data_IF_857533237776
#
_entry.id   IF_857533237776
#
_cell.length_a   1.000
_cell.length_b   1.000
_cell.length_c   1.000
_cell.angle_alpha   90.00
_cell.angle_beta   90.00
_cell.angle_gamma   90.00
#
_symmetry.space_group_name_H-M   'P 1'
#
loop_
_entity.id
_entity.type
_entity.pdbx_description
1 polymer ?
#
# COMPACT_ATOMS: atom_id res chain seq x y z
N UNK A 1 48.94 19.21 31.66
CA UNK A 1 48.16 19.04 30.51
C UNK A 1 46.60 18.79 31.07
N UNK A 2 46.14 19.71 30.24
CA UNK A 2 44.73 20.21 31.34
C UNK A 2 43.41 19.86 31.10
N UNK A 3 42.90 20.01 32.47
CA UNK A 3 41.23 19.44 32.87
C UNK A 3 40.87 20.04 32.09
N UNK A 4 39.61 19.78 31.51
CA UNK A 4 38.07 20.12 31.05
C UNK A 4 37.57 21.59 31.77
N UNK A 5 37.21 22.34 31.35
CA UNK A 5 35.66 23.34 31.75
C UNK A 5 35.15 23.17 30.98
N UNK A 6 33.67 23.78 31.41
CA UNK A 6 32.76 23.93 30.37
C UNK A 6 32.14 25.00 31.13
N UNK A 7 31.72 25.90 30.01
CA UNK A 7 30.91 27.34 30.02
C UNK A 7 31.58 28.66 30.11
N UNK A 8 31.55 29.26 28.42
CA UNK A 8 31.52 30.26 28.07
C UNK A 8 30.26 29.83 26.69
N UNK A 9 29.17 30.55 27.07
CA UNK A 9 28.02 30.91 25.76
C UNK A 9 28.12 32.55 25.27
N UNK A 10 27.73 32.51 24.61
CA UNK A 10 27.29 33.58 23.64
C UNK A 10 28.53 35.01 23.20
N UNK A 11 28.75 35.03 21.87
CA UNK A 11 28.50 35.96 21.16
C UNK A 11 29.00 35.54 19.80
N UNK A 12 28.10 35.62 18.86
CA UNK A 12 27.70 36.45 17.48
C UNK A 12 26.21 36.62 17.20
N UNK A 13 26.37 37.75 17.11
CA UNK A 13 24.94 38.13 16.12
C UNK A 13 25.16 38.35 15.09
N UNK A 14 24.52 37.34 14.35
CA UNK A 14 24.29 37.40 13.25
C UNK A 14 22.74 38.37 12.67
N UNK A 15 22.98 39.41 11.94
CA UNK A 15 21.94 40.03 11.62
C UNK A 15 21.87 39.61 9.94
N UNK A 16 20.58 39.09 10.15
CA UNK A 16 20.24 38.11 8.59
C UNK A 16 18.72 38.67 7.97
N UNK A 17 18.87 39.05 6.90
CA UNK A 17 17.60 39.40 6.72
C UNK A 17 15.96 38.60 6.49
N UNK A 18 14.66 39.44 6.61
CA UNK A 18 13.53 39.33 6.62
C UNK A 18 13.26 37.70 5.36
N UNK A 19 13.50 36.46 5.38
CA UNK A 19 12.92 35.57 4.87
C UNK A 19 12.02 34.51 5.61
N UNK A 20 10.62 34.83 5.09
CA UNK A 20 9.62 33.99 5.81
C UNK A 20 10.16 32.09 6.42
N UNK A 21 11.31 31.65 7.20
CA UNK A 21 11.31 30.69 7.66
C UNK A 21 10.29 29.84 8.00
N UNK A 22 9.66 28.74 7.06
CA UNK A 22 8.91 28.05 7.21
C UNK A 22 9.89 26.86 8.22
N UNK A 23 8.65 26.98 9.61
CA UNK A 23 9.32 25.95 10.37
C UNK A 23 9.18 24.38 9.90
N UNK A 24 10.05 24.11 9.19
CA UNK A 24 9.97 22.77 9.39
C UNK A 24 9.73 22.02 10.57
N UNK A 25 8.56 20.58 10.74
CA UNK A 25 9.01 19.79 11.56
C UNK A 25 10.33 19.40 12.17
N UNK A 26 10.47 19.42 13.58
CA UNK A 26 12.28 19.05 13.96
C UNK A 26 11.93 17.62 13.76
N UNK A 27 13.27 17.12 12.47
CA UNK A 27 13.42 15.94 12.76
C UNK A 27 12.83 14.89 11.91
N UNK A 28 12.21 14.80 10.51
CA UNK A 28 11.61 13.86 10.29
C UNK A 28 11.83 13.75 8.35
N UNK A 29 12.40 13.02 7.97
CA UNK A 29 12.85 12.80 6.79
C UNK A 29 12.03 13.67 5.55
N UNK A 30 12.45 14.77 4.33
CA UNK A 30 11.50 14.88 3.60
C UNK A 30 10.83 14.50 3.00
N UNK A 31 10.80 13.21 2.75
CA UNK A 31 9.65 12.49 2.05
C UNK A 31 8.22 12.02 2.77
N UNK A 32 8.70 12.05 4.30
CA UNK A 32 6.98 12.15 5.12
C UNK A 32 6.44 13.09 4.74
N UNK A 33 6.68 14.14 4.08
CA UNK A 33 5.83 15.10 3.75
C UNK A 33 5.38 15.68 2.68
N UNK A 34 3.98 15.73 1.88
CA UNK A 34 4.11 16.21 0.64
C UNK A 34 3.32 17.80 0.73
N UNK A 35 4.23 18.72 0.00
CA UNK A 35 3.00 20.14 0.40
C UNK A 35 2.28 20.03 -0.92
N UNK A 36 0.71 20.42 -0.28
CA UNK A 36 -0.14 20.48 -1.34
C UNK A 36 -0.94 21.59 -1.48
N UNK A 37 -0.22 22.61 -1.02
CA UNK A 37 -0.35 23.84 -1.48
C UNK A 37 -0.86 24.84 0.20
N UNK A 38 -1.41 26.07 -0.45
CA UNK A 38 -1.62 27.37 0.74
C UNK A 38 -3.45 26.84 0.34
N UNK A 39 -3.70 27.26 1.91
CA UNK A 39 -5.42 27.24 2.40
C UNK A 39 -5.78 27.66 3.68
N UNK A 40 -6.53 28.61 3.06
CA UNK A 40 -7.52 29.71 3.76
C UNK A 40 -8.07 29.11 5.00
N UNK A 41 -7.60 28.93 6.25
CA UNK A 41 -8.15 28.35 7.46
C UNK A 41 -9.62 29.04 8.00
N UNK A 42 -10.81 28.43 8.46
CA UNK A 42 -11.58 29.38 8.81
C UNK A 42 -12.18 27.80 10.38
N UNK A 43 -13.31 28.49 11.21
CA UNK A 43 -14.05 27.87 12.26
C UNK A 43 -15.09 27.09 11.23
N UNK A 44 -15.31 25.80 11.20
CA UNK A 44 -16.51 24.83 10.79
C UNK A 44 -17.48 25.79 11.00
N UNK A 45 -18.78 26.21 10.17
CA UNK A 45 -19.92 27.29 10.71
C UNK A 45 -20.99 26.29 10.40
N UNK A 46 -20.71 25.51 11.85
CA UNK A 46 -21.82 24.35 12.01
C UNK A 46 -21.58 23.36 11.27
N UNK A 47 -21.70 22.00 11.79
CA UNK A 47 -22.29 20.65 10.71
C UNK A 47 -22.61 20.44 9.94
N UNK A 48 -22.54 20.47 8.26
CA UNK A 48 -23.56 20.60 7.04
C UNK A 48 -25.08 19.81 7.94
N UNK A 49 -26.05 19.84 7.23
CA UNK A 49 -27.40 19.51 7.66
C UNK A 49 -28.20 18.15 7.84
N UNK A 50 -26.91 17.20 8.33
CA UNK A 50 -26.71 16.14 8.04
C UNK A 50 -26.52 15.65 10.01
N UNK A 51 -26.68 16.56 10.82
CA UNK A 51 -26.40 16.57 12.12
C UNK A 51 -27.81 16.14 12.39
N UNK A 52 -27.79 14.93 12.22
CA UNK A 52 -28.58 14.24 13.54
C UNK A 52 -27.74 14.18 14.53
N UNK A 53 -28.43 14.30 16.00
CA UNK A 53 -27.71 15.10 17.13
C UNK A 53 -27.07 13.46 17.63
N UNK A 54 -26.58 12.44 16.93
CA UNK A 54 -26.49 10.82 17.40
C UNK A 54 -24.90 10.59 16.78
N UNK A 55 -24.52 11.80 15.96
CA UNK A 55 -23.15 11.21 15.13
C UNK A 55 -22.07 12.15 15.82
N UNK A 56 -21.50 11.49 16.94
CA UNK A 56 -20.50 11.49 17.77
C UNK A 56 -19.13 11.61 17.14
N UNK A 57 -19.26 10.47 16.44
CA UNK A 57 -18.43 9.31 15.25
C UNK A 57 -18.46 9.96 13.95
N UNK A 58 -17.37 9.65 13.35
CA UNK A 58 -16.40 9.95 12.38
C UNK A 58 -16.84 8.56 11.03
N UNK A 59 -16.20 9.03 10.20
CA UNK A 59 -16.69 7.66 8.93
C UNK A 59 -15.87 6.26 9.29
N UNK A 60 -15.03 6.83 9.86
CA UNK A 60 -13.68 5.83 10.43
C UNK A 60 -13.98 5.29 11.79
N UNK A 61 -15.80 5.48 12.55
CA UNK A 61 -15.43 5.52 13.99
C UNK A 61 -15.02 5.98 15.21
N UNK A 62 -14.35 7.27 14.75
CA UNK A 62 -13.34 8.30 15.68
C UNK A 62 -14.13 9.01 16.18
N UNK A 63 -14.09 9.46 17.23
CA UNK A 63 -14.59 10.70 17.74
C UNK A 63 -14.31 11.94 17.10
N UNK A 64 -15.21 12.83 16.77
CA UNK A 64 -14.53 14.02 16.26
C UNK A 64 -13.95 14.97 17.33
N UNK A 65 -12.35 14.89 17.11
CA UNK A 65 -11.73 15.88 17.83
C UNK A 65 -11.48 17.43 17.62
N UNK A 66 -11.85 17.92 18.95
CA UNK A 66 -11.97 19.77 19.09
C UNK A 66 -10.20 19.93 18.09
N UNK A 67 -9.95 21.07 17.27
CA UNK A 67 -8.68 21.48 16.74
C UNK A 67 -7.77 20.29 16.69
N UNK A 68 -8.58 19.50 15.35
CA UNK A 68 -7.72 18.39 15.13
C UNK A 68 -8.06 17.69 13.89
N UNK A 69 -9.44 18.00 13.82
CA UNK A 69 -10.70 17.32 12.92
C UNK A 69 -11.23 18.43 12.13
N UNK A 70 -11.16 18.10 10.68
CA UNK A 70 -11.21 19.28 9.59
C UNK A 70 -12.15 18.70 8.63
N UNK A 71 -13.01 19.72 8.13
CA UNK A 71 -13.40 19.64 6.46
C UNK A 71 -13.34 19.63 5.64
N UNK A 72 -12.80 19.29 4.49
CA UNK A 72 -12.33 19.84 3.15
C UNK A 72 -12.93 19.69 1.71
N UNK A 73 -12.48 19.59 0.98
CA UNK A 73 -12.98 19.79 -0.92
C UNK A 73 -12.72 18.28 -1.28
N UNK A 74 -12.94 17.10 -1.39
CA UNK A 74 -12.31 16.05 -1.47
C UNK A 74 -11.61 16.19 -2.76
N UNK A 75 -11.95 17.18 -4.34
CA UNK A 75 -10.91 17.40 -5.43
C UNK A 75 -9.98 17.81 -4.78
N UNK A 76 -9.38 18.49 -3.56
CA UNK A 76 -8.27 18.68 -3.87
C UNK A 76 -7.64 18.10 -2.38
N UNK A 77 -8.10 17.45 -1.62
CA UNK A 77 -7.53 16.79 -0.02
C UNK A 77 -8.63 15.57 -0.24
N UNK A 78 -8.22 14.69 -0.42
CA UNK A 78 -8.93 13.66 -0.15
C UNK A 78 -9.27 13.06 0.93
N UNK A 79 -10.39 12.57 1.56
CA UNK A 79 -10.92 12.65 3.13
C UNK A 79 -10.12 11.17 3.71
N UNK A 80 -9.81 11.33 4.90
CA UNK A 80 -8.94 10.28 5.84
C UNK A 80 -7.78 10.92 4.89
N UNK A 81 -7.15 12.01 4.67
CA UNK A 81 -5.84 12.34 4.42
C UNK A 81 -5.37 12.97 5.94
N UNK A 82 -4.00 12.86 6.16
CA UNK A 82 -3.30 13.22 8.09
C UNK A 82 -2.76 14.71 6.95
N UNK A 83 -2.81 15.59 7.66
CA UNK A 83 -2.15 16.72 6.94
C UNK A 83 -1.27 17.51 8.03
N UNK A 84 -0.36 18.19 8.13
CA UNK A 84 0.89 18.37 8.86
C UNK A 84 0.39 20.19 8.61
N UNK A 85 0.05 21.22 9.93
CA UNK A 85 0.02 22.19 9.70
C UNK A 85 1.29 23.03 10.82
N UNK A 86 2.17 23.83 10.35
CA UNK A 86 3.39 23.98 11.34
C UNK A 86 3.10 24.60 12.40
N UNK A 87 2.44 25.84 11.84
CA UNK A 87 1.60 27.23 12.54
C UNK A 87 0.72 26.53 13.77
N UNK A 88 0.64 25.53 13.87
CA UNK A 88 -0.05 24.63 15.03
C UNK A 88 0.44 23.95 15.56
N UNK A 89 1.46 23.98 15.19
CA UNK A 89 2.68 23.21 16.38
C UNK A 89 3.28 24.01 17.65
N UNK A 90 3.34 23.34 18.98
CA UNK A 90 3.43 24.17 20.27
C UNK A 90 2.07 24.92 20.41
N UNK A 91 0.62 24.71 20.23
CA UNK A 91 -0.08 25.74 20.46
C UNK A 91 -0.82 24.76 21.78
N UNK A 92 -0.78 25.36 23.08
CA UNK A 92 -1.95 25.15 23.86
C UNK A 92 -3.33 24.94 24.06
N UNK A 93 -3.51 23.77 23.68
CA UNK A 93 -5.24 23.81 23.52
C UNK A 93 -6.16 24.07 24.45
N UNK A 94 -7.73 24.83 23.98
CA UNK A 94 -8.38 24.21 25.58
C UNK A 94 -8.42 23.02 25.92
N UNK A 95 -8.25 22.00 25.40
CA UNK A 95 -7.82 21.10 26.58
C UNK A 95 -6.66 20.95 27.58
N UNK A 96 -5.33 21.81 27.17
CA UNK A 96 -4.41 21.78 28.55
C UNK A 96 -3.25 20.94 27.75
N UNK A 97 -3.67 20.41 26.42
CA UNK A 97 -2.67 19.81 25.43
C UNK A 97 -1.78 20.70 24.66
N UNK A 98 -0.61 20.12 24.32
CA UNK A 98 0.16 21.06 23.23
C UNK A 98 -0.26 20.44 21.89
N UNK A 99 -0.75 21.13 21.21
CA UNK A 99 -1.13 20.78 19.45
C UNK A 99 0.16 20.28 19.02
N UNK A 100 0.33 19.43 18.00
CA UNK A 100 1.35 19.00 17.78
C UNK A 100 1.12 18.84 16.18
N UNK A 101 0.81 19.67 15.57
CA UNK A 101 0.64 20.68 13.99
C UNK A 101 -0.34 19.47 13.28
N UNK A 102 -0.82 17.90 13.43
CA UNK A 102 -1.63 17.30 12.69
C UNK A 102 -3.18 17.64 12.76
N UNK A 103 -3.46 17.37 11.69
CA UNK A 103 -5.21 17.65 11.27
C UNK A 103 -5.33 16.12 10.87
N UNK A 104 -6.86 15.70 10.82
CA UNK A 104 -7.34 14.75 10.11
C UNK A 104 -8.38 15.08 9.24
N UNK A 105 -8.28 14.90 8.16
CA UNK A 105 -9.18 15.14 7.58
C UNK A 105 -10.89 14.02 6.98
N UNK A 106 -11.60 14.12 8.08
CA UNK A 106 -12.86 13.32 8.15
C UNK A 106 -14.20 13.75 7.50
N UNK A 107 -14.28 15.30 7.09
CA UNK A 107 -15.53 15.90 6.95
C UNK A 107 -15.40 16.38 5.06
N UNK A 108 -16.42 16.12 5.00
CA UNK A 108 -16.49 16.78 3.50
C UNK A 108 -17.49 18.39 3.33
N UNK A 109 -16.64 19.05 2.53
CA UNK A 109 -16.93 20.12 2.12
C UNK A 109 -17.40 20.27 0.80
N UNK A 110 -17.95 19.91 0.33
CA UNK A 110 -18.34 20.46 -1.38
C UNK A 110 -18.61 21.76 -1.48
N UNK A 111 -19.13 22.62 -0.79
CA UNK A 111 -19.75 23.98 -1.06
C UNK A 111 -18.83 25.10 -0.73
N UNK A 112 -17.46 24.70 0.06
CA UNK A 112 -16.66 25.15 0.46
C UNK A 112 -15.43 25.42 -0.96
N UNK A 113 -14.82 26.54 -1.02
CA UNK A 113 -13.43 26.83 -1.62
C UNK A 113 -13.00 25.56 -1.81
N UNK A 114 -12.03 25.20 -3.16
CA UNK A 114 -11.21 23.59 -3.03
C UNK A 114 -9.83 24.44 -1.84
N UNK A 115 -9.15 25.55 -2.23
CA UNK A 115 -8.54 26.09 -0.98
C UNK A 115 -8.91 26.54 0.14
N UNK A 116 -9.64 25.80 1.26
CA UNK A 116 -10.09 26.26 2.28
C UNK A 116 -10.31 24.85 2.77
N UNK A 117 -9.61 25.04 4.27
CA UNK A 117 -10.03 24.05 5.48
C UNK A 117 -10.88 24.33 6.49
N UNK A 118 -11.82 24.20 7.16
CA UNK A 118 -12.86 24.30 8.33
C UNK A 118 -12.18 23.28 9.28
N UNK A 119 -12.16 23.90 10.42
CA UNK A 119 -11.36 23.48 11.77
C UNK A 119 -12.91 22.88 12.68
N UNK A 120 -13.24 21.81 12.76
CA UNK A 120 -13.80 21.73 14.50
C UNK A 120 -13.61 21.92 15.76
N UNK A 121 -14.09 22.84 15.95
CA UNK A 121 -13.38 23.62 17.52
C UNK A 121 -14.43 22.93 18.81
N UNK A 122 -15.54 22.55 18.55
CA UNK A 122 -16.37 22.60 19.84
C UNK A 122 -16.98 23.94 20.44
N UNK A 123 -16.13 24.69 20.54
CA UNK A 123 -16.00 26.05 21.50
C UNK A 123 -15.61 27.46 20.76
N UNK A 124 -15.42 28.45 21.00
CA UNK A 124 -15.16 30.11 20.57
C UNK A 124 -14.07 30.21 20.30
N UNK A 125 -12.65 29.75 21.05
CA UNK A 125 -11.60 29.73 21.01
C UNK A 125 -11.22 29.85 19.88
N UNK A 126 -10.40 31.09 19.55
CA UNK A 126 -9.44 31.68 18.16
C UNK A 126 -8.78 30.23 18.44
N UNK A 127 -7.94 29.96 16.85
CA UNK A 127 -7.07 29.19 16.66
C UNK A 127 -5.94 30.48 15.93
N UNK A 128 -4.66 29.89 16.05
CA UNK A 128 -3.58 31.02 15.74
C UNK A 128 -3.99 30.60 13.93
N UNK A 129 -4.23 30.22 13.03
CA UNK A 129 -4.76 29.86 11.88
C UNK A 129 -5.79 30.76 11.32
N UNK A 130 -6.95 31.39 12.44
CA UNK A 130 -7.62 31.21 11.55
C UNK A 130 -7.97 32.58 10.98
N UNK A 131 -8.96 32.54 9.63
CA UNK A 131 -8.53 33.32 8.94
C UNK A 131 -7.25 33.33 7.62
N UNK A 132 -6.27 33.22 8.22
CA UNK A 132 -4.81 33.08 7.98
C UNK A 132 -4.67 32.35 6.33
N UNK A 133 -3.85 32.54 5.17
CA UNK A 133 -3.77 31.16 4.22
C UNK A 133 -2.53 30.77 4.89
N UNK A 134 -2.10 29.19 4.48
CA UNK A 134 -0.97 28.73 5.69
C UNK A 134 -0.85 27.58 4.22
N UNK A 135 0.45 27.25 4.14
CA UNK A 135 0.93 26.25 3.50
C UNK A 135 0.85 24.73 4.32
N UNK A 136 0.24 23.82 3.92
CA UNK A 136 -0.21 22.57 4.49
C UNK A 136 0.34 21.60 3.91
N UNK A 137 0.89 20.50 4.93
CA UNK A 137 1.77 19.29 4.15
C UNK A 137 0.89 17.79 4.18
N UNK A 138 0.69 17.04 3.54
CA UNK A 138 -0.11 16.17 2.97
C UNK A 138 0.86 15.10 4.43
N UNK A 139 0.92 14.18 4.93
CA UNK A 139 1.50 13.10 5.71
C UNK A 139 1.35 12.07 5.16
N UNK A 140 2.74 11.66 4.46
CA UNK A 140 2.94 10.07 3.64
C UNK A 140 3.03 8.46 4.95
N UNK A 141 3.32 7.56 4.65
CA UNK A 141 4.50 6.59 4.94
C UNK A 141 5.69 6.72 4.89
N UNK A 142 6.26 6.47 6.03
CA UNK A 142 6.20 5.51 6.87
C UNK A 142 5.36 5.86 8.14
N UNK A 143 5.25 7.20 8.57
CA UNK A 143 5.01 7.84 9.64
C UNK A 143 3.83 8.07 9.32
N UNK A 144 2.50 7.92 8.23
CA UNK A 144 1.24 8.31 8.60
C UNK A 144 0.53 7.36 9.48
N UNK A 145 0.88 6.04 9.51
CA UNK A 145 0.69 4.88 10.53
C UNK A 145 0.64 5.45 11.98
N UNK A 146 1.71 5.81 12.68
CA UNK A 146 2.14 6.08 13.40
C UNK A 146 1.12 7.65 14.06
N UNK A 147 1.23 8.51 13.20
CA UNK A 147 0.63 9.70 13.40
C UNK A 147 -1.04 9.51 13.49
N UNK A 148 -1.60 8.38 12.57
CA UNK A 148 -3.35 8.02 12.76
C UNK A 148 -3.79 7.43 14.15
N UNK A 149 -2.55 6.63 14.54
CA UNK A 149 -2.95 6.28 16.00
C UNK A 149 -3.43 7.36 16.84
N UNK A 150 -2.89 8.55 17.10
CA UNK A 150 -3.00 9.82 17.82
C UNK A 150 -4.97 10.36 17.46
N UNK A 151 -5.18 10.00 16.40
CA UNK A 151 -6.62 10.43 16.42
C UNK A 151 -7.80 8.92 16.38
N UNK A 152 -6.67 7.89 17.11
CA UNK A 152 -7.82 6.70 17.87
C UNK A 152 -8.56 6.91 19.00
N UNK A 153 -9.61 6.77 19.33
CA UNK A 153 -10.22 6.23 20.62
C UNK A 153 -10.03 5.47 21.46
N UNK A 154 -9.92 5.80 22.99
CA UNK A 154 -9.20 4.61 23.70
C UNK A 154 -9.91 3.11 23.38
N UNK A 155 -11.59 3.34 22.94
CA UNK A 155 -12.80 2.10 22.38
C UNK A 155 -12.46 1.65 21.42
N UNK A 156 -11.48 2.29 20.38
CA UNK A 156 -10.99 1.60 19.36
C UNK A 156 -9.23 0.75 18.91
N UNK A 157 -8.52 1.28 20.46
CA UNK A 157 -7.09 0.61 20.93
C UNK A 157 -6.99 -0.91 20.47
N UNK A 158 -8.26 -1.75 20.40
CA UNK A 158 -7.67 -2.88 19.86
C UNK A 158 -6.79 -3.65 19.35
N UNK A 159 -5.19 -3.40 19.96
CA UNK A 159 -3.99 -4.19 18.80
C UNK A 159 -4.45 -5.35 18.23
N UNK A 160 -5.07 -5.48 16.53
CA UNK A 160 -4.89 -6.02 15.95
C UNK A 160 -3.50 -6.22 15.37
N UNK A 161 -2.92 -7.84 15.78
CA UNK A 161 -1.29 -7.78 15.17
C UNK A 161 -2.05 -7.87 13.16
N UNK A 162 -0.97 -7.03 13.47
CA UNK A 162 -0.51 -6.47 11.74
C UNK A 162 -0.15 -8.28 10.92
N UNK A 163 0.14 -8.59 9.81
CA UNK A 163 0.11 -9.59 9.50
C UNK A 163 1.69 -10.42 9.33
N UNK A 164 2.75 -9.63 9.71
CA UNK A 164 4.26 -9.45 10.32
C UNK A 164 4.14 -9.95 11.62
N UNK A 165 3.30 -9.96 12.11
CA UNK A 165 3.02 -9.81 13.57
C UNK A 165 1.98 -11.60 14.45
N UNK A 166 1.76 -12.16 13.33
CA UNK A 166 0.46 -13.05 13.21
C UNK A 166 1.37 -14.26 12.91
N UNK A 167 1.00 -15.36 13.93
CA UNK A 167 1.68 -16.54 14.05
C UNK A 167 0.41 -17.93 13.32
N UNK A 168 0.82 -19.09 13.05
CA UNK A 168 -0.29 -19.94 12.68
C UNK A 168 -1.23 -20.32 13.16
N UNK A 169 -1.22 -20.16 14.53
CA UNK A 169 -2.74 -19.96 15.37
C UNK A 169 -3.20 -18.41 15.01
N UNK A 170 -2.97 -17.58 14.67
CA UNK A 170 -3.38 -16.27 14.76
C UNK A 170 -4.53 -16.38 13.01
N UNK A 171 -3.65 -16.98 12.39
CA UNK A 171 -4.09 -16.91 10.98
C UNK A 171 -4.76 -18.02 11.00
N UNK A 172 -5.15 -18.81 11.74
CA UNK A 172 -6.44 -19.66 11.68
C UNK A 172 -7.23 -18.92 12.05
N UNK A 173 -7.77 -18.32 12.92
CA UNK A 173 -8.02 -17.69 13.94
C UNK A 173 -9.07 -16.48 12.80
N UNK A 174 -8.17 -16.12 12.39
CA UNK A 174 -8.16 -15.01 11.48
C UNK A 174 -9.08 -15.44 10.14
N UNK A 175 -8.64 -16.37 9.78
CA UNK A 175 -9.33 -17.25 8.54
C UNK A 175 -10.45 -17.78 8.79
N UNK A 176 -10.38 -18.34 10.14
CA UNK A 176 -12.11 -18.76 10.65
C UNK A 176 -13.02 -17.53 10.38
N UNK A 177 -12.18 -16.43 11.08
CA UNK A 177 -13.66 -15.65 11.31
C UNK A 177 -13.66 -14.56 9.71
N UNK A 178 -12.89 -15.08 9.16
CA UNK A 178 -13.21 -14.40 7.44
C UNK A 178 -14.17 -15.31 6.72
N UNK A 179 -15.03 -16.15 7.25
CA UNK A 179 -16.18 -17.12 6.39
C UNK A 179 -17.36 -16.54 7.22
N UNK A 180 -17.73 -15.24 8.48
CA UNK A 180 -18.57 -14.44 8.15
C UNK A 180 -18.45 -13.07 7.77
N UNK A 181 -17.53 -13.14 6.91
CA UNK A 181 -17.73 -11.82 6.61
C UNK A 181 -17.47 -12.11 4.55
N UNK A 182 -17.25 -10.30 4.14
CA UNK A 182 -18.08 -10.21 3.10
C UNK A 182 -18.11 -11.22 1.87
N UNK A 183 -19.19 -11.96 1.37
CA UNK A 183 -19.52 -12.93 0.31
C UNK A 183 -18.54 -12.89 -1.18
N UNK A 184 -17.84 -11.77 -1.26
CA UNK A 184 -17.40 -11.35 -2.72
C UNK A 184 -15.29 -11.49 -2.22
N UNK A 185 -15.19 -12.44 -2.87
CA UNK A 185 -13.48 -12.44 -2.90
C UNK A 185 -12.67 -11.07 -2.73
N UNK A 186 -12.82 -10.42 -4.23
CA UNK A 186 -12.35 -8.96 -3.69
C UNK A 186 -12.38 -8.42 -2.60
N UNK A 187 -13.14 -8.34 -1.85
CA UNK A 187 -13.50 -7.72 -0.81
C UNK A 187 -12.14 -8.47 0.77
N UNK A 188 -12.77 -9.54 0.85
CA UNK A 188 -11.04 -10.80 1.36
C UNK A 188 -9.92 -10.02 1.27
N UNK A 189 -9.64 -9.71 0.16
CA UNK A 189 -8.22 -9.44 -0.58
C UNK A 189 -8.02 -7.82 0.15
N UNK A 190 -8.43 -6.72 -0.06
CA UNK A 190 -8.87 -5.95 0.27
C UNK A 190 -8.01 -5.95 2.07
N UNK A 191 -9.83 -6.25 2.60
CA UNK A 191 -9.86 -6.78 3.93
C UNK A 191 -8.11 -7.24 4.48
N UNK A 192 -7.52 -8.61 3.81
CA UNK A 192 -6.24 -9.07 3.96
C UNK A 192 -5.43 -8.24 3.99
N UNK A 193 -5.07 -7.44 2.44
CA UNK A 193 -4.36 -6.82 2.67
C UNK A 193 -3.80 -5.60 3.34
N UNK A 194 -5.17 -5.34 4.10
CA UNK A 194 -4.48 -4.10 4.70
C UNK A 194 -3.87 -4.57 6.20
N UNK A 195 -4.33 -5.79 6.62
CA UNK A 195 -3.47 -5.89 7.79
C UNK A 195 -1.71 -6.36 7.26
N UNK A 196 -1.61 -6.24 5.99
CA UNK A 196 -0.02 -6.04 5.47
C UNK A 196 0.47 -4.54 5.92
N UNK A 197 0.06 -3.64 6.28
CA UNK A 197 -0.05 -2.26 5.69
C UNK A 197 1.25 -2.13 7.45
N UNK A 198 2.19 -1.64 6.90
CA UNK A 198 3.49 -1.43 7.62
C UNK A 198 4.60 -2.85 7.71
N UNK A 199 4.51 -3.98 7.17
CA UNK A 199 5.37 -5.15 7.18
C UNK A 199 6.07 -4.82 6.58
N UNK A 200 7.63 -4.87 6.94
CA UNK A 200 8.42 -4.86 6.13
C UNK A 200 8.98 -4.91 5.05
N UNK A 201 9.51 -4.50 4.30
CA UNK A 201 10.42 -4.92 2.86
C UNK A 201 11.19 -5.32 2.79
N UNK A 202 11.64 -6.72 2.00
CA UNK A 202 12.81 -7.32 1.72
C UNK A 202 12.60 -7.85 0.47
N UNK A 203 13.86 -8.05 -0.66
CA UNK A 203 13.99 -8.27 -1.56
C UNK A 203 14.48 -10.54 -1.13
N UNK A 204 14.28 -11.11 -2.26
CA UNK A 204 14.66 -12.38 -2.51
C UNK A 204 14.81 -12.90 -0.79
N UNK A 205 13.70 -13.24 -0.63
CA UNK A 205 13.16 -13.71 0.90
C UNK A 205 12.94 -15.14 1.00
N UNK A 206 12.33 -15.05 -0.04
CA UNK A 206 11.62 -17.26 0.03
C UNK A 206 12.35 -17.86 -1.13
N UNK A 207 11.89 -19.04 -0.65
CA UNK A 207 13.16 -19.98 -1.97
C UNK A 207 12.11 -21.26 -2.01
N UNK A 208 12.94 -22.42 -2.16
CA UNK A 208 11.71 -24.11 -2.31
C UNK A 208 12.98 -24.71 -0.76
N UNK A 209 13.38 -24.39 0.04
CA UNK A 209 13.23 -24.41 1.24
C UNK A 209 14.46 -25.33 1.36
N UNK A 210 15.07 -25.80 2.43
CA UNK A 210 16.27 -25.80 3.27
C UNK A 210 17.42 -27.02 2.10
N UNK A 211 16.61 -27.86 1.78
CA UNK A 211 16.49 -29.33 1.30
C UNK A 211 16.86 -28.98 -0.70
N UNK A 212 16.33 -27.47 -0.86
CA UNK A 212 16.53 -27.21 -2.33
C UNK A 212 17.60 -27.33 -2.72
N UNK A 213 17.69 -27.54 -4.15
CA UNK A 213 19.08 -27.37 -5.30
C UNK A 213 19.49 -26.20 -5.50
N UNK A 214 18.69 -25.10 -5.46
CA UNK A 214 18.99 -24.10 -5.84
C UNK A 214 18.67 -22.87 -4.96
N UNK A 215 17.69 -22.43 -4.53
CA UNK A 215 17.04 -21.58 -3.46
C UNK A 215 16.86 -22.30 -2.23
N UNK A 216 17.66 -21.97 -0.62
CA UNK A 216 17.03 -22.63 0.05
C UNK A 216 16.59 -21.72 1.20
N UNK A 217 16.29 -20.91 0.54
CA UNK A 217 15.48 -19.74 0.86
C UNK A 217 13.87 -20.39 1.59
N UNK A 218 13.55 -19.68 2.92
CA UNK A 218 12.02 -20.23 3.47
C UNK A 218 11.04 -20.31 2.29
N UNK A 219 9.91 -20.96 2.20
CA UNK A 219 8.89 -21.76 1.39
C UNK A 219 7.55 -20.32 2.23
N UNK A 220 7.57 -20.30 2.82
CA UNK A 220 6.72 -19.08 3.27
C UNK A 220 7.27 -17.97 4.71
N UNK A 221 7.25 -16.71 4.36
CA UNK A 221 7.50 -15.76 5.60
C UNK A 221 6.54 -14.67 5.58
N UNK A 222 6.12 -14.25 6.76
CA UNK A 222 4.72 -13.19 6.78
C UNK A 222 5.37 -12.06 7.41
N UNK A 223 7.22 -12.62 8.05
CA UNK A 223 7.92 -11.09 8.74
C UNK A 223 7.96 -10.13 8.22
N UNK A 224 8.27 -10.45 6.92
CA UNK A 224 8.88 -9.48 5.62
C UNK A 224 7.79 -9.82 3.88
N UNK A 225 7.55 -8.79 3.01
CA UNK A 225 7.67 -8.63 1.59
C UNK A 225 8.40 -8.43 0.67
N UNK A 226 8.26 -8.47 -0.39
CA UNK A 226 8.20 -7.81 -2.08
C UNK A 226 7.14 -7.97 -1.96
N UNK A 227 6.88 -6.99 -3.09
CA UNK A 227 5.89 -6.75 -4.34
C UNK A 227 5.11 -8.19 -4.62
N UNK A 228 5.84 -9.22 -5.03
CA UNK A 228 5.07 -10.39 -5.74
C UNK A 228 4.89 -11.19 -4.34
N UNK A 229 5.44 -11.94 -3.26
CA UNK A 229 5.16 -12.64 -2.13
C UNK A 229 4.12 -11.98 -1.65
N UNK A 230 4.16 -10.64 -0.98
CA UNK A 230 2.70 -9.71 -0.75
C UNK A 230 1.86 -9.95 -1.69
N UNK A 231 1.72 -9.88 -2.50
CA UNK A 231 0.41 -10.51 -3.63
C UNK A 231 0.22 -11.68 -3.08
N UNK A 232 0.88 -12.62 -3.63
CA UNK A 232 1.08 -14.51 -3.46
C UNK A 232 -0.08 -14.74 -1.88
N UNK A 233 0.88 -14.18 -0.73
CA UNK A 233 0.37 -14.57 0.25
C UNK A 233 -1.12 -13.90 0.77
N UNK A 234 -1.77 -12.53 0.21
CA UNK A 234 -2.97 -11.63 -0.02
C UNK A 234 -3.92 -12.90 -0.67
N UNK A 235 -3.41 -13.34 -1.95
CA UNK A 235 -4.47 -14.34 -2.37
C UNK A 235 -4.88 -15.07 -1.34
N UNK A 236 -3.41 -16.18 -1.42
CA UNK A 236 -3.33 -17.78 -1.14
C UNK A 236 -4.76 -17.41 0.25
N UNK A 237 -4.36 -16.32 1.10
CA UNK A 237 -4.71 -16.16 2.08
C UNK A 237 -6.58 -16.38 1.70
N UNK A 238 -6.91 -15.35 1.02
CA UNK A 238 -8.61 -15.10 0.44
C UNK A 238 -9.28 -16.14 0.29
N UNK A 239 -8.13 -17.48 -0.21
CA UNK A 239 -8.86 -19.01 -0.93
C UNK A 239 -8.98 -19.67 0.21
N UNK A 240 -8.50 -19.62 1.71
CA UNK A 240 -8.48 -20.32 2.68
C UNK A 240 -9.04 -19.90 4.12
N UNK A 241 -9.04 -21.24 4.52
CA UNK A 241 -10.20 -20.95 6.00
C UNK A 241 -9.48 -21.86 7.00
N UNK A 242 -8.08 -22.19 6.71
CA UNK A 242 -6.79 -22.60 7.76
C UNK A 242 -5.60 -22.31 7.39
N UNK A 243 -4.34 -21.70 8.39
CA UNK A 243 -3.17 -21.74 7.73
C UNK A 243 -2.26 -22.67 6.96
N UNK A 244 -2.85 -24.02 7.56
CA UNK A 244 -2.44 -24.74 6.78
C UNK A 244 -2.81 -24.91 5.10
N UNK A 245 -4.20 -24.61 4.92
CA UNK A 245 -4.91 -25.14 3.29
C UNK A 245 -3.90 -23.47 3.13
N UNK A 246 -3.85 -22.48 3.37
CA UNK A 246 -3.36 -21.29 2.87
C UNK A 246 -1.48 -21.50 2.39
N UNK A 247 -0.86 -22.69 3.06
CA UNK A 247 0.28 -23.07 2.74
C UNK A 247 0.73 -23.69 1.14
N UNK A 248 -1.00 -24.44 1.34
CA UNK A 248 -1.51 -25.27 0.56
C UNK A 248 -1.78 -24.82 -1.05
N UNK A 249 -2.45 -23.56 -0.94
CA UNK A 249 -2.80 -22.47 -1.78
C UNK A 249 -1.64 -21.51 -2.37
N UNK A 250 -1.11 -21.35 -1.45
CA UNK A 250 0.65 -20.58 -1.78
C UNK A 250 1.34 -21.54 -2.79
N UNK A 251 1.52 -22.62 -2.56
CA UNK A 251 2.14 -23.73 -3.25
C UNK A 251 1.40 -23.85 -4.64
N UNK A 252 0.31 -23.47 -5.14
CA UNK A 252 -0.36 -24.01 -6.22
C UNK A 252 -0.26 -22.78 -6.72
N UNK A 253 -0.50 -21.25 -6.48
CA UNK A 253 0.22 -19.81 -6.55
C UNK A 253 1.08 -19.80 -7.10
N UNK A 254 2.59 -20.22 -6.54
CA UNK A 254 3.84 -19.78 -6.42
C UNK A 254 4.59 -20.51 -7.39
N UNK A 255 4.00 -22.14 -7.82
CA UNK A 255 4.43 -23.10 -8.71
C UNK A 255 3.40 -23.25 -9.62
N UNK A 256 4.22 -23.86 -10.90
CA UNK A 256 3.65 -24.11 -11.64
C UNK A 256 2.85 -25.79 -11.36
N UNK A 257 1.41 -26.19 -11.62
CA UNK A 257 0.82 -27.10 -10.71
C UNK A 257 1.66 -27.27 -9.57
N UNK A 258 1.77 -26.21 -8.48
CA UNK A 258 2.17 -26.84 -7.33
C UNK A 258 3.43 -27.48 -6.87
N UNK A 259 3.90 -27.91 -8.11
CA UNK A 259 5.52 -28.67 -7.39
C UNK A 259 6.54 -27.55 -7.27
N UNK A 260 6.96 -27.85 -5.82
CA UNK A 260 7.88 -27.17 -5.42
C UNK A 260 9.18 -27.39 -5.99
N UNK A 261 9.75 -26.83 -7.02
CA UNK A 261 11.24 -26.41 -7.75
C UNK A 261 11.17 -25.14 -8.23
N UNK A 262 12.63 -24.58 -8.36
CA UNK A 262 13.18 -23.52 -8.90
C UNK A 262 12.59 -23.50 -10.38
N UNK A 263 12.88 -24.18 -11.10
CA UNK A 263 12.31 -24.40 -12.64
C UNK A 263 10.77 -23.98 -13.01
N UNK A 264 10.02 -24.99 -11.87
CA UNK A 264 8.21 -25.01 -11.64
C UNK A 264 8.20 -23.61 -11.14
N UNK A 265 8.82 -22.55 -10.40
CA UNK A 265 8.33 -21.34 -9.90
C UNK A 265 7.97 -20.17 -10.72
N UNK A 266 7.16 -19.75 -10.65
CA UNK A 266 6.44 -18.70 -11.70
C UNK A 266 7.25 -17.47 -11.32
N UNK A 267 8.16 -17.14 -12.48
CA UNK A 267 8.98 -16.29 -12.02
C UNK A 267 8.98 -15.11 -12.95
N UNK A 268 8.08 -15.27 -14.12
CA UNK A 268 7.96 -14.26 -14.74
C UNK A 268 6.24 -13.81 -14.98
N UNK A 269 6.21 -12.65 -14.07
CA UNK A 269 4.38 -12.61 -13.50
C UNK A 269 3.48 -12.80 -14.68
N UNK A 270 3.75 -12.21 -16.25
CA UNK A 270 2.84 -12.16 -17.04
C UNK A 270 3.42 -13.44 -17.93
N UNK A 271 4.40 -13.97 -18.23
CA UNK A 271 4.64 -15.40 -19.22
C UNK A 271 4.55 -16.48 -18.85
N UNK A 272 4.20 -16.77 -16.90
CA UNK A 272 3.89 -17.76 -16.22
C UNK A 272 3.14 -17.65 -14.98
N UNK A 273 2.92 -16.95 -14.21
CA UNK A 273 2.35 -16.77 -13.12
C UNK A 273 0.83 -16.45 -13.24
N UNK A 274 0.63 -15.52 -14.45
CA UNK A 274 -0.88 -15.35 -14.64
C UNK A 274 -1.36 -16.19 -15.55
N UNK A 275 -1.14 -16.72 -16.38
CA UNK A 275 -1.25 -18.13 -17.06
C UNK A 275 -1.67 -19.39 -16.12
N UNK A 276 -0.63 -19.59 -15.45
CA UNK A 276 -1.08 -20.77 -14.18
C UNK A 276 -1.87 -20.50 -13.58
N UNK A 277 -2.27 -19.24 -13.09
CA UNK A 277 -2.74 -18.68 -12.39
C UNK A 277 -4.07 -18.89 -12.77
N UNK A 278 -4.43 -18.68 -14.33
CA UNK A 278 -6.18 -18.45 -14.37
C UNK A 278 -6.88 -19.14 -14.13
N UNK A 279 -6.82 -20.38 -13.04
CA UNK A 279 -7.81 -20.71 -12.60
C UNK A 279 -8.58 -19.69 -11.47
N UNK A 280 -7.20 -19.20 -10.77
CA UNK A 280 -8.01 -17.98 -9.63
C UNK A 280 -7.95 -16.34 -9.84
N UNK A 281 -7.48 -16.29 -11.16
CA UNK A 281 -7.43 -14.94 -11.97
C UNK A 281 -7.77 -14.71 -13.59
N UNK A 282 -8.61 -13.50 -13.39
CA UNK A 282 -8.80 -13.24 -14.97
C UNK A 282 -7.88 -11.87 -15.08
N UNK A 283 -7.36 -12.09 -15.98
CA UNK A 283 -6.85 -10.81 -16.74
C UNK A 283 -8.23 -9.76 -17.42
N UNK A 284 -8.02 -8.56 -16.82
CA UNK A 284 -9.38 -7.66 -17.11
C UNK A 284 -8.97 -6.37 -17.56
N UNK A 285 -7.70 -6.24 -18.05
CA UNK A 285 -7.06 -5.28 -18.50
C UNK A 285 -7.80 -4.68 -19.78
N UNK A 286 -8.32 -5.16 -20.43
CA UNK A 286 -8.82 -4.72 -21.84
C UNK A 286 -10.39 -4.34 -21.65
N UNK A 287 -11.14 -4.99 -20.15
CA UNK A 287 -12.06 -4.93 -20.12
C UNK A 287 -12.50 -3.33 -19.22
N UNK A 288 -11.43 -3.22 -17.85
CA UNK A 288 -11.18 -1.90 -17.31
C UNK A 288 -10.64 -0.75 -18.47
N UNK A 289 -9.82 -0.91 -19.54
CA UNK A 289 -9.27 -0.11 -20.09
C UNK A 289 -10.01 0.36 -21.78
N UNK A 290 -10.50 -0.55 -22.06
CA UNK A 290 -11.09 -0.57 -23.19
C UNK A 290 -10.53 0.10 -24.64
N UNK A 291 -10.83 1.22 -24.94
CA UNK A 291 -9.54 2.40 -25.59
C UNK A 291 -8.62 3.01 -25.53
N UNK A 292 -8.39 2.29 -24.20
CA UNK A 292 -7.37 3.03 -23.43
C UNK A 292 -6.05 2.00 -23.33
N UNK A 293 -6.21 1.01 -24.02
CA UNK A 293 -5.01 -0.11 -23.89
C UNK A 293 -4.23 0.59 -25.07
N UNK A 294 -2.99 -0.70 -24.81
CA UNK A 294 -2.09 -0.03 -25.98
C UNK A 294 -1.46 -1.64 -26.09
N UNK A 295 -0.63 -2.01 -26.71
CA UNK A 295 0.21 -3.58 -27.04
C UNK A 295 1.63 -2.85 -26.86
N UNK A 296 1.59 -4.19 -26.20
CA UNK A 296 3.36 -4.58 -26.02
C UNK A 296 4.21 -5.94 -26.08
N UNK A 297 5.03 -5.77 -26.94
CA UNK A 297 5.47 -7.55 -27.21
C UNK A 297 7.43 -7.53 -26.81
N UNK A 298 7.25 -8.50 -26.04
CA UNK A 298 8.50 -8.85 -26.01
C UNK A 298 8.79 -10.15 -26.45
N UNK A 299 10.20 -10.62 -26.55
CA UNK A 299 10.69 -12.06 -26.20
C UNK A 299 11.27 -12.37 -24.91
N UNK A 300 10.66 -13.30 -24.79
CA UNK A 300 10.89 -13.93 -22.86
C UNK A 300 11.42 -15.17 -23.00
N UNK A 301 13.08 -15.20 -22.52
CA UNK A 301 14.01 -16.33 -22.86
C UNK A 301 14.02 -17.01 -21.19
N UNK A 302 13.38 -18.08 -20.92
CA UNK A 302 13.60 -18.76 -19.76
C UNK A 302 14.80 -19.20 -19.49
N UNK A 303 15.18 -20.26 -21.02
CA UNK A 303 16.48 -20.80 -20.80
C UNK A 303 17.51 -19.85 -20.20
N UNK A 304 17.68 -18.47 -21.07
CA UNK A 304 19.13 -17.56 -21.00
C UNK A 304 18.47 -16.88 -19.34
N UNK A 305 17.57 -17.13 -18.55
CA UNK A 305 16.85 -16.46 -17.66
C UNK A 305 17.94 -17.78 -16.70
N UNK A 306 17.07 -18.61 -15.95
CA UNK A 306 17.76 -19.82 -15.65
C UNK A 306 19.26 -20.49 -15.67
N UNK A 307 19.56 -20.00 -16.93
CA UNK A 307 21.37 -19.88 -16.96
C UNK A 307 22.17 -18.69 -15.96
N UNK A 308 21.48 -17.79 -16.39
CA UNK A 308 22.01 -16.81 -15.82
C UNK A 308 21.68 -16.58 -14.60
N UNK A 309 21.10 -16.98 -13.72
CA UNK A 309 20.51 -17.55 -12.34
C UNK A 309 21.55 -18.87 -11.58
N UNK A 310 21.96 -19.37 -12.43
CA UNK A 310 22.87 -20.17 -11.61
C UNK A 310 22.63 -21.86 -11.77
N UNK A 311 21.09 -21.69 -12.72
CA UNK A 311 20.91 -23.25 -12.91
C UNK A 311 21.57 -23.85 -14.10
N UNK A 312 22.14 -25.29 -13.83
CA UNK A 312 23.18 -25.98 -14.27
C UNK A 312 22.44 -26.94 -15.82
N UNK A 313 23.27 -26.74 -17.03
CA UNK A 313 23.09 -27.12 -18.25
C UNK A 313 21.97 -28.26 -18.19
N UNK A 314 22.19 -29.12 -17.62
CA UNK A 314 21.97 -30.07 -17.48
C UNK A 314 20.09 -30.11 -17.09
N UNK A 315 20.38 -29.67 -16.34
CA UNK A 315 18.25 -28.97 -15.66
C UNK A 315 17.77 -28.34 -17.04
N UNK A 316 18.13 -27.92 -17.76
CA UNK A 316 17.70 -27.00 -18.70
C UNK A 316 17.47 -27.31 -20.28
N UNK A 317 17.30 -28.79 -20.09
CA UNK A 317 17.44 -29.54 -21.08
C UNK A 317 15.94 -29.66 -22.01
N UNK A 318 14.88 -29.38 -20.68
CA UNK A 318 13.28 -29.45 -20.88
C UNK A 318 12.91 -28.13 -21.20
N UNK A 319 13.49 -26.76 -20.90
CA UNK A 319 12.99 -25.76 -20.56
C UNK A 319 12.81 -24.74 -22.25
N UNK A 320 11.80 -25.00 -23.08
CA UNK A 320 11.03 -24.00 -24.25
C UNK A 320 12.10 -22.97 -24.40
N UNK A 321 12.03 -22.92 -26.17
CA UNK A 321 12.42 -22.21 -26.76
C UNK A 321 12.11 -20.73 -26.74
N UNK A 322 12.73 -19.40 -26.57
CA UNK A 322 12.14 -18.12 -26.57
C UNK A 322 10.74 -17.68 -26.71
N UNK A 323 10.23 -16.91 -26.51
CA UNK A 323 8.64 -17.12 -26.93
C UNK A 323 8.34 -15.50 -26.52
N UNK A 324 7.74 -15.16 -27.89
CA UNK A 324 7.64 -14.01 -28.48
C UNK A 324 6.21 -13.81 -27.89
N UNK A 325 5.58 -13.16 -27.14
CA UNK A 325 5.17 -12.32 -26.40
C UNK A 325 3.90 -11.07 -25.99
N UNK A 326 2.90 -10.83 -26.62
CA UNK A 326 2.27 -9.51 -26.73
C UNK A 326 0.86 -9.48 -26.23
N UNK A 327 1.03 -8.27 -24.92
CA UNK A 327 0.00 -7.76 -24.14
C UNK A 327 -0.84 -7.02 -24.40
N UNK A 328 -1.64 -6.51 -23.57
CA UNK A 328 -2.41 -5.26 -23.69
C UNK A 328 -2.21 -4.40 -22.02
N UNK A 329 -1.84 -3.68 -22.48
CA UNK A 329 -1.82 -2.98 -21.08
C UNK A 329 -2.19 -1.47 -21.16
N UNK A 330 -2.96 -0.79 -19.88
CA UNK A 330 -3.22 0.55 -20.27
C UNK A 330 -1.57 1.46 -19.66
N UNK A 331 -1.05 2.58 -20.39
CA UNK A 331 -0.28 3.44 -20.04
C UNK A 331 -0.31 4.59 -19.26
N UNK A 332 0.79 4.62 -18.48
CA UNK A 332 0.51 5.52 -17.22
C UNK A 332 -0.09 6.82 -17.29
N UNK A 333 -0.27 7.44 -18.81
CA UNK A 333 -0.95 8.54 -19.06
C UNK A 333 -2.40 8.36 -19.37
N UNK A 334 -2.71 7.28 -19.61
CA UNK A 334 -4.59 6.22 -19.58
C UNK A 334 -4.72 5.77 -18.28
N UNK A 335 -4.24 6.11 -17.00
CA UNK A 335 -4.16 5.58 -15.61
C UNK A 335 -5.55 6.14 -15.17
N UNK A 336 -5.54 7.42 -15.03
CA UNK A 336 -6.36 8.49 -14.45
C UNK A 336 -8.12 8.30 -15.07
N UNK A 337 -7.93 7.96 -16.79
CA UNK A 337 -9.33 7.72 -17.31
C UNK A 337 -10.06 6.42 -16.88
N UNK A 338 -9.58 5.55 -16.08
CA UNK A 338 -10.01 3.80 -16.06
C UNK A 338 -10.28 4.09 -14.58
N UNK A 339 -10.27 5.07 -13.79
CA UNK A 339 -10.19 5.00 -12.20
C UNK A 339 -11.89 4.85 -11.63
N UNK A 340 -13.00 4.67 -12.52
CA UNK A 340 -13.95 4.23 -12.39
C UNK A 340 -14.21 3.15 -12.33
N UNK A 341 -13.80 2.47 -13.35
CA UNK A 341 -13.60 1.12 -13.85
C UNK A 341 -13.33 -0.62 -12.60
N UNK A 342 -12.65 0.40 -11.94
CA UNK A 342 -11.70 -0.33 -10.74
C UNK A 342 -12.24 -0.39 -9.60
N UNK A 343 -12.84 -1.85 -9.01
CA UNK A 343 -13.45 -1.75 -7.88
C UNK A 343 -13.27 -2.26 -6.64
N UNK A 344 -11.66 -2.33 -6.80
CA UNK A 344 -11.05 -2.61 -5.62
C UNK A 344 -10.46 -4.25 -5.12
N UNK A 345 -9.47 -4.49 -4.95
CA UNK A 345 -9.19 -6.35 -5.12
C UNK A 345 -8.31 -6.54 -6.72
N UNK A 346 -8.35 -5.74 -7.09
CA UNK A 346 -7.54 -5.90 -8.29
C UNK A 346 -6.24 -6.18 -8.13
N UNK A 347 -5.66 -7.26 -8.38
CA UNK A 347 -4.07 -7.30 -8.26
C UNK A 347 -3.52 -6.63 -9.74
N UNK A 348 -2.49 -5.84 -9.79
CA UNK A 348 -1.78 -5.02 -10.54
C UNK A 348 -0.29 -5.27 -10.84
N UNK A 349 0.06 -5.67 -11.85
CA UNK A 349 1.63 -5.52 -12.75
C UNK A 349 1.73 -4.24 -13.20
N UNK A 350 2.67 -3.69 -12.45
CA UNK A 350 3.46 -2.45 -13.35
C UNK A 350 4.70 -2.56 -14.47
N UNK A 351 3.95 -2.19 -15.74
CA UNK A 351 4.94 -2.77 -17.05
C UNK A 351 5.79 -2.20 -17.12
N UNK A 352 7.18 -2.47 -17.51
CA UNK A 352 8.55 -2.02 -17.70
C UNK A 352 8.98 -1.53 -19.20
N UNK A 353 9.62 -0.91 -19.36
CA UNK A 353 10.20 -0.92 -20.94
C UNK A 353 11.39 -1.59 -21.15
N UNK A 354 12.10 -2.48 -20.27
CA UNK A 354 13.31 -3.55 -19.85
C UNK A 354 13.28 -4.95 -20.71
N UNK A 355 14.42 -4.83 -22.16
CA UNK A 355 13.82 -6.15 -22.46
C UNK A 355 13.30 -7.32 -21.73
N UNK A 356 13.27 -8.42 -22.26
CA UNK A 356 12.77 -10.05 -21.86
C UNK A 356 11.86 -10.09 -20.48
N UNK A 357 11.39 -9.43 -19.89
CA UNK A 357 10.83 -8.77 -18.58
C UNK A 357 9.48 -7.84 -18.93
N UNK A 358 8.32 -8.69 -18.58
CA UNK A 358 6.79 -7.54 -18.70
C UNK A 358 6.63 -6.85 -17.21
N UNK A 359 6.64 -7.27 -16.63
CA UNK A 359 6.69 -7.08 -14.73
C UNK A 359 7.76 -6.46 -14.31
N UNK A 360 7.60 -5.30 -13.65
CA UNK A 360 8.56 -4.80 -12.76
C UNK A 360 8.26 -4.73 -11.56
N UNK A 361 7.17 -4.84 -11.40
CA UNK A 361 5.82 -4.66 -10.08
C UNK A 361 4.97 -5.11 -9.85
N UNK A 362 4.30 -5.47 -8.70
CA UNK A 362 3.41 -5.87 -8.33
C UNK A 362 2.53 -4.79 -7.11
N UNK A 363 1.18 -4.84 -7.14
CA UNK A 363 0.44 -4.25 -5.77
C UNK A 363 -1.24 -4.93 -6.21
N UNK A 364 -2.04 -4.21 -5.42
CA UNK A 364 -3.43 -4.01 -5.18
C UNK A 364 -3.90 -2.65 -5.43
N UNK A 365 -5.18 -2.86 -6.42
CA UNK A 365 -5.78 -1.97 -5.79
C UNK A 365 -7.02 -2.15 -5.03
N UNK A 366 -7.02 -1.03 -4.40
CA UNK A 366 -8.01 -1.00 -2.72
C UNK A 366 -8.44 0.42 -2.68
N UNK A 367 -9.74 -0.10 -2.13
CA UNK A 367 -10.68 0.97 -1.83
C UNK A 367 -10.66 1.14 -0.37
N UNK A 368 -10.01 2.68 0.32
CA UNK A 368 -10.59 2.58 2.04
C UNK A 368 -12.00 3.60 2.20
N UNK A 369 -12.11 3.40 3.13
CA UNK A 369 -13.10 3.49 4.21
C UNK A 369 -14.28 4.90 3.29
N UNK A 370 -13.04 5.63 2.36
CA UNK A 370 -13.69 6.61 2.36
C UNK A 370 -14.23 6.54 0.80
N UNK A 371 -13.67 5.71 0.32
CA UNK A 371 -14.04 5.24 -1.06
C UNK A 371 -12.59 5.52 -2.19
N UNK A 372 -11.74 5.96 -1.73
CA UNK A 372 -10.65 6.68 -2.20
C UNK A 372 -9.55 5.02 -2.90
N UNK A 373 -9.33 5.41 -4.64
CA UNK A 373 -8.69 4.60 -4.59
C UNK A 373 -7.30 4.30 -4.37
N UNK A 374 -6.71 3.90 -4.21
CA UNK A 374 -5.52 3.45 -3.81
C UNK A 374 -4.69 2.46 -4.57
N UNK A 375 -3.40 2.53 -4.65
CA UNK A 375 -2.33 1.39 -4.78
C UNK A 375 -1.83 0.72 -3.57
N UNK A 376 -1.94 -0.20 -3.34
CA UNK A 376 -1.14 -0.89 -1.97
C UNK A 376 -0.24 -1.70 -2.69
N UNK A 377 0.75 -1.78 -1.68
CA UNK A 377 2.45 -2.58 -2.41
C UNK A 377 3.45 -2.25 -1.44
N UNK A 378 4.08 -3.79 -1.28
CA UNK A 378 5.20 -3.61 -0.38
C UNK A 378 6.46 -2.72 -1.29
N UNK A 379 6.79 -1.65 -0.92
CA UNK A 379 7.09 -0.66 -2.03
C UNK A 379 9.21 -0.62 -0.97
N UNK A 380 9.85 -1.07 -2.06
CA UNK A 380 11.08 -0.92 -2.03
C UNK A 380 11.90 0.48 -2.04
N UNK A 381 11.48 1.39 -1.89
CA UNK A 381 11.75 2.66 -2.19
C UNK A 381 12.57 2.91 -0.42
N UNK A 382 13.91 3.41 -0.68
CA UNK A 382 13.87 4.51 0.53
C UNK A 382 13.41 4.98 1.52
N UNK A 383 12.33 5.97 1.03
CA UNK A 383 10.89 6.09 1.60
C UNK A 383 10.45 5.57 2.27
N UNK A 384 9.78 4.21 2.29
CA UNK A 384 8.86 3.24 2.67
C UNK A 384 9.54 2.16 3.49
N UNK A 385 10.54 1.25 2.41
CA UNK A 385 10.72 0.04 3.09
C UNK A 385 9.63 -0.58 3.96
N UNK A 386 8.44 -0.61 3.37
CA UNK A 386 7.56 -1.81 3.73
C UNK A 386 5.88 -1.67 2.79
N UNK A 387 5.01 -2.55 3.24
CA UNK A 387 4.00 -2.08 2.43
C UNK A 387 3.11 -0.92 2.73
N UNK A 388 2.66 -0.22 2.09
CA UNK A 388 1.75 0.72 1.76
C UNK A 388 1.32 1.01 1.20
N UNK A 389 0.57 2.22 1.38
CA UNK A 389 -0.73 2.75 0.38
C UNK A 389 -0.24 3.89 -0.27
N UNK A 390 -0.54 3.77 -1.42
CA UNK A 390 -0.14 5.28 -2.38
C UNK A 390 -1.48 5.67 -3.36
N UNK A 391 -1.71 7.33 -3.31
CA UNK A 391 -3.20 7.34 -4.13
C UNK A 391 -3.12 7.26 -5.36
N UNK A 392 -3.79 6.46 -5.97
CA UNK A 392 -4.09 6.03 -7.37
C UNK A 392 -3.69 6.54 -8.36
N UNK A 393 -4.35 8.15 -8.69
CA UNK A 393 -3.96 9.29 -9.47
C UNK A 393 -2.90 9.79 -8.92
N UNK A 394 -1.56 9.48 -8.16
CA UNK A 394 -0.11 10.28 -7.81
C UNK A 394 0.80 9.42 -8.14
N UNK A 395 -0.03 7.84 -8.01
CA UNK A 395 1.10 6.85 -8.39
C UNK A 395 1.13 6.81 -9.73
N UNK A 396 -0.19 6.92 -10.46
CA UNK A 396 -0.25 6.91 -11.82
C UNK A 396 0.51 8.63 -12.65
N UNK A 397 0.78 9.52 -11.94
CA UNK A 397 1.27 10.86 -12.35
C UNK A 397 3.01 10.51 -12.35
N UNK A 398 3.04 9.58 -10.95
CA UNK A 398 4.66 9.45 -11.06
C UNK A 398 5.32 8.54 -12.04
N UNK A 399 4.43 7.73 -12.42
CA UNK A 399 4.67 6.80 -13.27
C UNK A 399 4.51 7.44 -15.01
N UNK A 400 3.90 8.27 -15.11
CA UNK A 400 3.76 8.56 -16.10
C UNK A 400 5.74 9.58 -16.26
N UNK A 401 6.50 10.07 -15.53
CA UNK A 401 7.44 10.53 -15.35
C UNK A 401 8.87 9.64 -15.33
N UNK A 402 8.10 8.34 -15.23
CA UNK A 402 9.59 6.88 -15.22
C UNK A 402 9.39 6.53 -16.52
N UNK A 403 10.75 6.45 -16.79
CA UNK A 403 11.28 6.07 -17.93
C UNK A 403 11.63 4.36 -17.92
N UNK A 404 11.38 4.19 -17.24
CA UNK A 404 11.37 2.76 -17.21
C UNK A 404 9.77 1.73 -16.91
N UNK A 405 8.98 2.42 -15.65
CA UNK A 405 8.02 1.70 -15.86
C UNK A 405 6.79 2.90 -16.88
N UNK A 406 5.96 1.69 -17.67
CA UNK A 406 5.28 2.16 -18.52
C UNK A 406 3.67 2.63 -18.53
N UNK A 407 3.22 1.74 -17.41
CA UNK A 407 1.97 1.04 -17.72
C UNK A 407 1.44 -0.01 -16.37
N UNK A 408 0.03 -0.62 -16.74
CA UNK A 408 -0.42 -1.50 -15.41
C UNK A 408 -1.03 -2.39 -16.84
N UNK A 409 -0.87 -3.64 -15.75
CA UNK A 409 -2.11 -4.74 -16.37
C UNK A 409 -2.72 -4.68 -15.66
N UNK A 410 -4.12 -5.58 -15.25
CA UNK A 410 -5.02 -5.50 -14.37
C UNK A 410 -5.49 -6.76 -14.31
N UNK A 411 -5.37 -7.66 -13.28
CA UNK A 411 -6.16 -9.02 -13.18
C UNK A 411 -6.91 -9.04 -11.58
N UNK A 412 -8.32 -9.93 -11.75
CA UNK A 412 -9.04 -10.09 -11.39
C UNK A 412 -9.63 -11.45 -10.48
N UNK A 413 -9.59 -11.60 -9.13
CA UNK A 413 -10.03 -12.91 -8.55
C UNK A 413 -11.78 -13.32 -9.33
N UNK A 414 -11.55 -14.52 -9.88
CA UNK A 414 -12.83 -14.90 -10.02
C UNK A 414 -13.94 -15.45 -8.75
N UNK A 415 -15.21 -14.45 -9.19
CA UNK A 415 -16.29 -14.27 -8.14
C UNK A 415 -15.87 -15.88 -7.28
N UNK A 416 -15.62 -17.11 -7.90
CA UNK A 416 -16.27 -18.56 -7.86
C UNK A 416 -14.81 -19.16 -8.41
N UNK A 417 -14.04 -19.40 -6.78
CA UNK A 417 -12.46 -20.58 -7.27
C UNK A 417 -12.70 -22.10 -7.36
N UNK A 418 -12.52 -22.98 -8.06
CA UNK A 418 -12.33 -23.79 -8.05
C UNK A 418 -10.66 -24.35 -7.50
N UNK A 419 -9.91 -24.58 -6.73
CA UNK A 419 -8.85 -24.58 -6.10
C UNK A 419 -8.36 -26.11 -6.92
N UNK A 420 -7.55 -26.16 -7.70
CA UNK A 420 -7.07 -27.46 -8.51
C UNK A 420 -6.71 -28.52 -7.29
N UNK A 421 -6.89 -29.76 -7.64
CA UNK A 421 -5.92 -30.61 -6.59
C UNK A 421 -4.51 -30.59 -7.06
N UNK A 422 -3.51 -30.83 -5.94
CA UNK A 422 -2.23 -31.30 -5.79
C UNK A 422 -1.82 -32.53 -6.30
N UNK A 423 -0.86 -32.15 -7.48
CA UNK A 423 -0.43 -33.03 -8.14
C UNK A 423 0.44 -33.79 -7.35
N UNK A 424 0.68 -33.94 -6.16
CA UNK A 424 1.46 -34.61 -5.10
C UNK A 424 1.31 -36.29 -5.04
N UNK A 425 2.36 -36.62 -5.64
CA UNK A 425 2.98 -38.14 -5.07
C UNK A 425 3.30 -37.72 -3.68
N UNK A 426 2.72 -38.55 -2.78
CA UNK A 426 3.25 -38.74 -1.75
C UNK A 426 4.55 -38.65 -1.25
N UNK A 427 4.80 -37.78 -0.41
CA UNK A 427 5.78 -37.64 0.40
C UNK A 427 6.73 -39.04 0.46
N UNK A 428 8.08 -39.26 0.62
CA UNK A 428 8.34 -40.60 1.07
C UNK A 428 8.72 -40.73 2.72
N UNK A 429 8.05 -41.63 2.79
CA UNK A 429 8.11 -41.70 3.93
C UNK A 429 9.30 -41.71 4.81
N UNK A 430 9.20 -40.62 6.06
CA UNK A 430 10.55 -40.78 6.58
C UNK A 430 11.25 -42.27 6.93
N UNK A 431 12.75 -41.62 6.30
CA UNK A 431 13.36 -42.64 7.10
C UNK A 431 13.95 -42.37 8.29
N UNK A 432 13.84 -43.39 8.90
CA UNK A 432 13.95 -43.25 10.65
C UNK A 432 15.66 -42.67 10.93
#
# INVERSE_FOLDING_TARGET
>A
MHRINWLVLLSLLFTFSCTKHVIKPPMLPDYSYKAIGEFKFSKMKNSPPFANKNHRFTSLGFEKIPFRTIAVHPQKILPGTVLFVPQMYGWLMPSGEIHDGYFLAEEIDTVANQNSISVFTRNKKKMPVEGKTIAVYRVNEPILSSVRKRFQTRKSKRKSKQLDELTAADFDTLLQNQQNLPAKLGSKIQMLSEKGKGAPYEIFLLGEGPSAKYDKDPLMDFARFDCMTFCEHVLAASISDSYSKMFENLKRIRYKNGEIHYLSRNHYTIADWLPNNHWLLKDVTTEVGGSSCAKMTKIIDRKSFFKSNGVVEDDLQNITQPETLTVDYIPAVMLSKIKNNLHGGEIVSIVTSYPAIISAHMGIIVRDSYGNLLFRHASSSRANRAVVDEFFDEYAADLQNSKTRLGMIFMRIHDKVQVPLSAEKPLPEEID
#
